data_IF_573202225539
#
_entry.id   IF_573202225539
#
_cell.length_a   1.000
_cell.length_b   1.000
_cell.length_c   1.000
_cell.angle_alpha   90.00
_cell.angle_beta   90.00
_cell.angle_gamma   90.00
#
_symmetry.space_group_name_H-M   'P 1'
#
loop_
_entity.id
_entity.type
_entity.pdbx_description
1 polymer ?
#
# COMPACT_ATOMS: atom_id res chain seq x y z
N UNK A 1 12.14 -0.70 -18.71
CA UNK A 1 12.39 -0.49 -17.43
C UNK A 1 14.41 -0.44 -17.06
N UNK A 2 14.74 0.35 -15.74
CA UNK A 2 15.83 0.37 -15.30
C UNK A 2 15.79 1.45 -14.73
N UNK A 3 17.01 2.32 -13.75
CA UNK A 3 17.16 3.32 -12.76
C UNK A 3 16.60 4.72 -13.96
N UNK A 4 15.83 5.46 -12.85
CA UNK A 4 15.15 6.41 -13.76
C UNK A 4 15.88 8.07 -12.62
N UNK A 5 17.14 8.69 -12.69
CA UNK A 5 17.62 9.31 -11.86
C UNK A 5 16.52 10.49 -11.54
N UNK A 6 15.20 10.70 -12.03
CA UNK A 6 14.19 11.50 -12.14
C UNK A 6 13.05 11.00 -11.10
N UNK A 7 13.19 9.46 -10.40
CA UNK A 7 12.11 9.13 -9.90
C UNK A 7 12.53 9.10 -8.51
N UNK A 8 12.32 9.82 -7.68
CA UNK A 8 12.53 9.46 -5.97
C UNK A 8 12.53 8.35 -5.50
N UNK A 9 11.35 7.76 -6.02
CA UNK A 9 10.86 6.62 -5.19
C UNK A 9 11.53 5.08 -5.80
N UNK A 10 12.77 5.35 -6.27
CA UNK A 10 13.43 4.75 -7.14
C UNK A 10 14.90 4.70 -6.52
N UNK A 11 15.32 3.02 -6.14
CA UNK A 11 16.74 2.36 -5.52
C UNK A 11 17.98 2.55 -6.84
N UNK A 12 18.96 2.83 -6.12
CA UNK A 12 20.05 2.42 -7.20
C UNK A 12 20.03 0.99 -7.96
N UNK A 13 19.67 0.03 -7.17
CA UNK A 13 19.63 -1.55 -7.24
C UNK A 13 18.11 -1.64 -7.95
N UNK A 14 17.47 -0.83 -8.47
CA UNK A 14 16.66 -0.89 -9.26
C UNK A 14 17.61 -1.84 -10.90
N UNK A 15 16.76 -3.43 -11.36
CA UNK A 15 17.37 -3.93 -12.54
C UNK A 15 16.43 -3.06 -13.46
N UNK A 16 18.29 -3.56 -14.24
CA UNK A 16 18.09 -2.55 -15.78
C UNK A 16 17.03 -3.53 -16.69
N UNK A 17 17.05 -4.87 -16.02
CA UNK A 17 16.14 -5.60 -17.53
C UNK A 17 15.23 -6.69 -16.16
N UNK A 18 14.02 -6.97 -16.78
CA UNK A 18 13.32 -7.66 -16.25
C UNK A 18 12.48 -8.41 -17.04
N UNK A 19 13.19 -10.12 -16.81
CA UNK A 19 12.42 -10.72 -18.21
C UNK A 19 11.28 -11.26 -17.42
N UNK A 20 10.05 -10.70 -17.91
CA UNK A 20 8.64 -11.21 -17.56
C UNK A 20 8.31 -12.23 -18.53
N UNK A 21 8.97 -12.52 -19.74
CA UNK A 21 7.97 -13.31 -20.83
C UNK A 21 8.74 -14.53 -20.96
N UNK A 22 9.94 -15.26 -19.98
CA UNK A 22 10.29 -16.44 -19.91
C UNK A 22 9.31 -17.49 -18.98
N UNK A 23 9.18 -16.88 -18.15
CA UNK A 23 8.21 -17.41 -17.14
C UNK A 23 6.44 -17.37 -17.34
N UNK A 24 6.24 -16.96 -18.29
CA UNK A 24 4.38 -17.17 -18.55
C UNK A 24 4.12 -18.21 -19.20
N UNK A 25 4.93 -19.31 -19.83
CA UNK A 25 4.91 -20.72 -20.47
C UNK A 25 4.62 -21.06 -19.38
N UNK A 26 5.44 -21.33 -17.83
CA UNK A 26 5.67 -21.82 -17.13
C UNK A 26 4.69 -22.99 -15.96
N UNK A 27 3.50 -22.34 -16.13
CA UNK A 27 2.57 -22.88 -15.14
C UNK A 27 2.48 -21.95 -14.05
N UNK A 28 1.28 -23.12 -13.08
CA UNK A 28 1.10 -22.97 -11.98
C UNK A 28 1.88 -24.13 -10.98
N UNK A 29 2.52 -24.85 -11.62
CA UNK A 29 2.67 -25.91 -10.59
C UNK A 29 3.65 -25.69 -10.20
N UNK A 30 3.83 -26.34 -8.54
CA UNK A 30 5.00 -25.73 -7.79
C UNK A 30 4.96 -24.65 -7.09
N UNK A 31 4.21 -23.70 -7.38
CA UNK A 31 3.65 -21.65 -6.76
C UNK A 31 3.15 -22.18 -5.65
N UNK A 32 3.40 -21.70 -4.78
CA UNK A 32 2.87 -21.65 -3.22
C UNK A 32 1.90 -20.45 -3.23
N UNK A 33 0.01 -21.00 -2.97
CA UNK A 33 0.00 -19.78 -2.71
C UNK A 33 -0.72 -19.90 -1.04
N UNK A 34 -0.93 -19.01 -0.62
CA UNK A 34 -1.48 -18.58 1.14
C UNK A 34 -2.27 -17.74 0.33
N UNK A 35 -3.54 -18.15 1.04
CA UNK A 35 -4.87 -17.88 1.30
C UNK A 35 -4.72 -16.91 2.55
N UNK A 36 -4.81 -15.62 2.24
CA UNK A 36 -4.64 -14.62 3.72
C UNK A 36 -6.15 -14.61 4.47
N UNK A 37 -5.75 -15.30 5.62
CA UNK A 37 -7.39 -15.48 6.30
C UNK A 37 -8.17 -14.31 6.95
N UNK A 38 -7.50 -13.53 7.63
CA UNK A 38 -8.08 -12.01 8.00
C UNK A 38 -8.44 -11.61 6.61
N UNK A 39 -7.74 -11.35 5.99
CA UNK A 39 -7.84 -10.57 4.17
C UNK A 39 -9.22 -10.47 3.59
N UNK A 40 -10.02 -11.89 4.31
CA UNK A 40 -11.37 -12.27 3.71
C UNK A 40 -12.89 -11.80 4.84
N UNK A 41 -12.33 -11.19 6.46
CA UNK A 41 -13.27 -10.86 7.44
C UNK A 41 -13.99 -9.96 7.15
N UNK A 42 -14.05 -8.73 6.09
CA UNK A 42 -14.47 -7.55 6.01
C UNK A 42 -15.24 -7.45 4.57
N UNK A 43 -15.16 -9.01 3.84
CA UNK A 43 -15.33 -9.17 2.23
C UNK A 43 -16.66 -9.27 1.95
N UNK A 44 -17.64 -8.39 0.92
CA UNK A 44 -18.45 -9.20 1.30
C UNK A 44 -19.18 -9.93 0.35
N UNK A 45 -19.34 -11.33 0.52
CA UNK A 45 -20.25 -12.65 0.10
C UNK A 45 -19.37 -12.94 -1.22
N UNK A 46 -20.39 -12.21 -2.43
CA UNK A 46 -20.09 -12.21 -3.86
C UNK A 46 -18.61 -11.74 -3.95
N UNK A 47 -17.78 -10.98 -3.09
CA UNK A 47 -16.38 -11.01 -3.34
C UNK A 47 -15.40 -12.23 -3.32
N UNK A 48 -15.97 -12.34 -1.64
CA UNK A 48 -15.56 -13.55 -1.21
C UNK A 48 -15.68 -15.20 -1.92
N UNK A 49 -16.83 -15.17 -2.35
CA UNK A 49 -17.06 -16.42 -3.43
C UNK A 49 -16.01 -16.26 -4.41
N UNK A 50 -16.13 -15.34 -5.76
CA UNK A 50 -15.55 -15.24 -6.65
C UNK A 50 -13.77 -15.23 -6.49
N UNK A 51 -13.45 -14.48 -5.06
CA UNK A 51 -11.71 -15.27 -5.23
C UNK A 51 -11.69 -16.50 -4.97
N UNK A 52 -12.79 -17.05 -4.29
CA UNK A 52 -12.22 -18.32 -3.84
C UNK A 52 -12.39 -19.30 -4.90
N UNK A 53 -13.49 -19.04 -6.08
CA UNK A 53 -13.65 -19.64 -6.98
C UNK A 53 -12.07 -19.43 -8.57
N UNK A 54 -11.98 -18.48 -8.12
CA UNK A 54 -10.23 -18.50 -8.49
C UNK A 54 -8.78 -18.93 -7.87
N UNK A 55 -8.80 -18.99 -6.80
CA UNK A 55 -8.16 -19.93 -6.02
C UNK A 55 -8.33 -21.21 -6.60
N UNK A 56 -9.56 -21.72 -6.51
CA UNK A 56 -9.30 -23.54 -7.11
C UNK A 56 -9.45 -23.37 -7.89
N UNK A 57 -9.62 -22.88 -9.30
CA UNK A 57 -8.98 -22.64 -10.44
C UNK A 57 -7.48 -22.48 -10.49
N UNK A 58 -6.85 -22.14 -9.32
CA UNK A 58 -5.55 -21.96 -9.64
C UNK A 58 -4.83 -23.34 -8.63
N UNK A 59 -5.45 -23.94 -8.29
CA UNK A 59 -5.18 -25.03 -7.79
C UNK A 59 -5.37 -25.95 -8.56
N UNK A 60 -6.45 -26.01 -9.19
CA UNK A 60 -6.47 -26.83 -10.93
C UNK A 60 -5.24 -26.98 -11.55
N UNK A 61 -4.98 -25.86 -11.76
CA UNK A 61 -3.87 -25.45 -12.93
C UNK A 61 -2.46 -25.86 -11.85
N UNK A 62 -2.71 -26.51 -10.36
CA UNK A 62 -1.27 -27.18 -10.24
C UNK A 62 -0.83 -26.36 -9.32
N UNK A 63 -1.06 -25.29 -8.47
CA UNK A 63 -0.63 -24.72 -7.56
C UNK A 63 -0.88 -25.15 -6.21
N UNK A 64 0.46 -25.20 -5.61
CA UNK A 64 0.08 -25.62 -4.14
C UNK A 64 -0.61 -24.54 -3.25
N UNK A 65 -1.85 -24.65 -2.43
CA UNK A 65 -2.68 -23.95 -1.86
C UNK A 65 -2.81 -23.97 -0.36
N UNK A 66 -2.79 -23.00 0.34
CA UNK A 66 -2.51 -23.50 1.89
C UNK A 66 -3.36 -22.48 2.50
N UNK A 67 -3.88 -22.37 3.22
CA UNK A 67 -4.52 -20.98 4.21
C UNK A 67 -3.31 -20.35 5.20
N UNK A 68 -3.17 -19.29 5.10
CA UNK A 68 -2.19 -18.55 6.19
C UNK A 68 -2.68 -17.41 6.79
N UNK A 69 -2.82 -17.05 8.37
CA UNK A 69 -3.19 -16.23 9.27
C UNK A 69 -2.14 -15.12 9.26
N UNK A 70 -2.80 -13.96 9.81
CA UNK A 70 -1.58 -12.84 10.29
C UNK A 70 -2.43 -11.96 10.88
N UNK A 71 -2.73 -11.95 12.08
CA UNK A 71 -3.35 -11.43 13.13
C UNK A 71 -3.42 -10.18 13.05
N UNK A 72 -1.79 -9.55 12.71
CA UNK A 72 -1.96 -8.30 12.35
C UNK A 72 -2.16 -7.59 11.64
N UNK A 73 -2.86 -8.19 10.35
CA UNK A 73 -3.43 -7.72 9.49
C UNK A 73 -5.09 -7.04 9.34
N UNK A 74 -5.67 -7.30 10.77
CA UNK A 74 -6.72 -6.22 11.50
C UNK A 74 -6.43 -5.26 11.31
N UNK A 75 -5.48 -4.33 12.20
CA UNK A 75 -4.85 -3.11 12.29
C UNK A 75 -4.10 -2.99 11.60
N UNK A 76 -3.75 -3.04 10.38
CA UNK A 76 -3.01 -2.94 9.51
C UNK A 76 -3.65 -1.36 8.71
N UNK A 77 -4.76 -1.69 8.51
CA UNK A 77 -5.96 -0.63 7.81
C UNK A 77 -6.23 0.63 8.83
N UNK A 78 -6.00 0.89 9.93
CA UNK A 78 -5.57 1.82 11.34
C UNK A 78 -4.37 2.82 11.08
N UNK A 79 -3.25 1.90 10.90
CA UNK A 79 -1.97 2.18 11.33
C UNK A 79 -2.06 3.09 9.80
N UNK A 80 -2.56 2.02 8.29
CA UNK A 80 -2.11 3.14 7.11
C UNK A 80 -3.30 4.43 6.85
N UNK A 81 -4.22 4.48 7.52
CA UNK A 81 -5.06 5.34 7.80
C UNK A 81 -4.21 6.54 8.16
N UNK A 82 -3.36 6.43 9.29
CA UNK A 82 -2.65 7.48 10.63
C UNK A 82 -1.95 7.99 9.46
N UNK A 83 -0.40 6.99 8.90
CA UNK A 83 0.28 7.52 8.24
C UNK A 83 -0.05 8.10 6.98
N UNK A 84 -1.20 7.88 5.80
CA UNK A 84 -1.56 8.56 4.86
C UNK A 84 -1.96 9.83 5.12
N UNK A 85 -3.23 9.71 5.55
CA UNK A 85 -3.87 11.07 6.58
C UNK A 85 -3.02 11.95 7.02
N UNK A 86 -2.41 11.71 8.17
CA UNK A 86 -1.46 13.13 8.88
C UNK A 86 -0.11 13.12 7.85
N UNK A 87 0.47 12.09 7.29
CA UNK A 87 1.57 12.55 6.17
C UNK A 87 1.01 13.45 4.97
N UNK A 88 0.17 13.18 4.27
CA UNK A 88 -0.78 13.99 2.95
C UNK A 88 -0.77 15.30 3.70
N UNK A 89 -1.73 14.93 4.62
CA UNK A 89 -1.97 16.59 5.15
C UNK A 89 0.05 17.54 5.35
N UNK A 90 0.51 16.72 6.21
CA UNK A 90 2.26 17.62 6.32
C UNK A 90 2.91 17.79 5.02
N UNK A 91 2.78 17.00 3.76
CA UNK A 91 2.98 17.62 2.62
C UNK A 91 2.54 18.83 2.27
N UNK A 92 0.79 18.80 2.42
CA UNK A 92 0.23 19.91 1.83
C UNK A 92 0.33 20.71 2.74
N UNK A 93 0.52 20.88 3.75
CA UNK A 93 0.72 22.38 4.63
C UNK A 93 2.32 22.84 4.47
N UNK A 94 3.04 22.27 3.87
CA UNK A 94 4.66 22.73 3.90
C UNK A 94 4.99 22.80 2.49
N UNK A 95 3.72 22.83 1.54
CA UNK A 95 3.94 23.16 0.05
C UNK A 95 4.70 22.36 -0.65
N UNK A 96 4.62 20.75 -0.45
CA UNK A 96 5.53 19.61 -0.58
C UNK A 96 7.27 20.00 -0.33
N UNK A 97 7.32 20.79 0.36
CA UNK A 97 8.78 20.86 1.06
C UNK A 97 9.26 19.52 1.60
N UNK A 98 10.26 18.84 0.57
CA UNK A 98 10.51 17.41 1.69
C UNK A 98 10.07 16.42 1.23
N UNK A 99 8.93 16.51 0.43
CA UNK A 99 8.29 15.34 -0.07
C UNK A 99 8.85 14.58 -1.28
N UNK A 100 9.67 15.25 -1.73
CA UNK A 100 11.01 14.65 -2.87
C UNK A 100 12.64 14.51 -2.19
N UNK A 101 12.39 14.01 -1.49
CA UNK A 101 13.83 13.97 -0.31
C UNK A 101 14.82 13.57 -1.29
N UNK A 102 15.28 12.85 -2.41
CA UNK A 102 17.25 12.69 -3.06
C UNK A 102 16.85 13.14 -4.44
N UNK A 103 15.59 13.68 -5.32
CA UNK A 103 15.74 13.67 -6.69
C UNK A 103 15.02 14.80 -7.07
N UNK A 104 14.51 14.89 -7.78
CA UNK A 104 14.26 15.63 -8.83
C UNK A 104 13.04 16.65 -8.47
N UNK A 105 12.73 17.98 -8.04
CA UNK A 105 11.45 18.51 -7.76
C UNK A 105 10.57 18.77 -8.96
N UNK A 106 9.27 18.76 -9.26
CA UNK A 106 8.59 18.81 -10.34
C UNK A 106 7.87 20.36 -9.93
N UNK A 107 8.63 21.31 -10.19
CA UNK A 107 8.72 22.62 -10.12
C UNK A 107 6.84 22.84 -10.21
N UNK A 108 6.84 22.68 -11.83
CA UNK A 108 5.53 22.99 -12.42
C UNK A 108 4.19 22.57 -11.74
N UNK A 109 4.39 21.30 -11.24
CA UNK A 109 3.54 20.49 -10.59
C UNK A 109 3.21 20.85 -9.11
N UNK A 110 3.99 21.33 -8.81
CA UNK A 110 4.24 21.59 -6.86
C UNK A 110 3.40 23.10 -7.43
N UNK A 111 3.69 23.79 -8.15
CA UNK A 111 3.26 24.85 -8.12
C UNK A 111 1.85 24.92 -8.79
N UNK A 112 1.05 24.13 -10.02
CA UNK A 112 0.11 23.65 -9.93
C UNK A 112 -0.62 23.27 -8.07
N UNK A 113 -0.34 22.10 -7.92
CA UNK A 113 -0.99 22.00 -6.56
C UNK A 113 -1.16 22.76 -5.48
N UNK A 114 -0.07 23.59 -5.52
CA UNK A 114 -0.20 24.82 -4.27
C UNK A 114 -1.30 26.09 -4.57
N UNK A 115 -1.38 26.14 -5.96
CA UNK A 115 -2.52 27.23 -6.66
C UNK A 115 -3.81 26.19 -6.21
N UNK A 116 -4.31 25.19 -6.67
CA UNK A 116 -5.13 24.31 -6.30
C UNK A 116 -5.70 24.10 -5.08
N UNK A 117 -4.43 24.36 -3.95
CA UNK A 117 -4.97 23.99 -2.60
C UNK A 117 -5.68 25.47 -2.14
N UNK A 118 -4.80 26.28 -2.52
CA UNK A 118 -4.78 27.94 -2.00
C UNK A 118 -6.18 28.11 -2.42
N UNK A 119 -6.83 28.32 -3.93
CA UNK A 119 -7.96 29.14 -4.36
C UNK A 119 -9.04 27.63 -4.90
N UNK A 120 -9.13 26.22 -5.05
CA UNK A 120 -9.83 25.43 -5.08
C UNK A 120 -10.09 24.07 -4.40
N UNK A 121 -9.01 24.41 -3.07
CA UNK A 121 -9.61 23.55 -1.95
C UNK A 121 -10.97 22.51 -1.63
N UNK A 122 -12.32 23.19 -2.63
CA UNK A 122 -13.19 23.12 -2.38
C UNK A 122 -13.79 21.89 -3.25
N UNK A 123 -12.96 21.62 -4.62
CA UNK A 123 -13.51 21.15 -5.46
C UNK A 123 -12.29 19.32 -4.95
N UNK A 124 -12.25 19.16 -3.78
CA UNK A 124 -11.84 18.04 -3.85
C UNK A 124 -12.90 16.90 -3.32
N UNK A 125 -13.12 15.80 -3.27
CA UNK A 125 -13.83 14.57 -3.08
C UNK A 125 -14.22 15.28 -1.49
N UNK A 126 -15.47 14.63 -1.19
CA UNK A 126 -16.01 14.43 0.30
C UNK A 126 -15.11 13.50 0.99
N UNK A 127 -14.55 12.28 0.66
CA UNK A 127 -13.39 11.48 0.86
C UNK A 127 -12.00 12.09 1.37
N UNK A 128 -11.22 12.77 0.43
CA UNK A 128 -10.41 13.61 0.93
C UNK A 128 -10.08 14.63 1.60
N UNK A 129 -11.88 15.54 1.50
CA UNK A 129 -12.07 16.69 2.89
C UNK A 129 -12.05 16.21 3.77
N UNK A 130 -13.38 15.34 4.06
CA UNK A 130 -13.08 14.25 5.35
C UNK A 130 -11.86 13.72 6.10
N UNK A 131 -10.87 13.12 5.37
CA UNK A 131 -9.72 12.58 5.82
C UNK A 131 -8.54 13.85 6.28
N UNK A 132 -8.35 14.78 5.40
CA UNK A 132 -7.49 15.73 5.68
C UNK A 132 -8.31 16.89 6.96
N UNK A 133 -9.54 17.03 7.06
CA UNK A 133 -10.20 17.19 8.65
C UNK A 133 -9.46 16.30 9.72
N UNK A 134 -9.81 15.23 9.51
CA UNK A 134 -9.75 14.13 10.65
C UNK A 134 -8.28 14.35 10.78
N UNK A 135 -7.57 14.00 9.83
CA UNK A 135 -6.11 14.12 9.97
C UNK A 135 -5.75 15.45 10.51
N UNK A 136 -6.26 16.88 10.28
CA UNK A 136 -6.21 18.16 11.38
C UNK A 136 -6.46 17.85 12.62
N UNK A 137 -7.91 17.32 12.99
CA UNK A 137 -7.97 17.04 14.71
C UNK A 137 -7.29 15.99 14.75
N UNK A 138 -6.57 14.61 14.58
CA UNK A 138 -5.78 14.10 14.44
C UNK A 138 -4.29 14.89 15.39
N UNK A 139 -4.11 15.93 14.74
CA UNK A 139 -3.01 16.21 14.73
C UNK A 139 -3.03 17.34 15.85
N UNK A 140 -4.22 18.17 15.43
CA UNK A 140 -4.37 19.05 17.00
C UNK A 140 -4.42 18.54 18.12
N UNK A 141 -5.08 17.38 18.45
CA UNK A 141 -4.84 16.54 19.58
C UNK A 141 -4.30 16.03 20.57
N UNK A 142 -3.38 15.48 19.45
CA UNK A 142 -2.53 14.09 19.59
C UNK A 142 -1.19 14.77 19.54
N UNK A 143 -0.74 15.85 18.95
CA UNK A 143 0.28 16.35 18.30
C UNK A 143 1.18 15.16 17.87
N UNK A 144 0.98 14.82 16.89
CA UNK A 144 1.55 13.71 15.73
C UNK A 144 2.14 12.62 16.90
N UNK A 145 1.68 12.06 18.05
CA UNK A 145 1.51 11.02 18.82
C UNK A 145 1.38 9.49 17.50
N UNK A 146 -0.11 10.14 16.85
CA UNK A 146 -0.64 9.25 16.50
C UNK A 146 -0.38 8.17 14.77
N UNK A 147 0.76 9.90 14.20
CA UNK A 147 1.69 8.99 12.95
C UNK A 147 2.87 7.82 13.98
N UNK A 148 3.58 8.64 14.43
CA UNK A 148 4.61 8.35 15.49
C UNK A 148 3.99 6.29 15.88
N UNK A 149 3.26 6.94 16.40
CA UNK A 149 2.84 5.27 16.66
C UNK A 149 2.38 4.60 15.65
N UNK A 150 1.98 4.64 14.57
CA UNK A 150 1.89 4.14 13.04
C UNK A 150 3.29 3.46 12.88
N UNK A 151 4.16 4.46 12.66
CA UNK A 151 5.80 4.24 12.16
C UNK A 151 6.25 3.34 13.05
N UNK A 152 5.89 3.37 14.67
CA UNK A 152 6.88 2.51 15.33
C UNK A 152 5.56 0.78 15.52
N UNK A 153 5.02 0.54 15.19
CA UNK A 153 4.45 -0.50 14.59
C UNK A 153 4.16 -1.15 13.69
N UNK A 154 4.94 -0.55 12.69
CA UNK A 154 5.31 -1.10 10.79
C UNK A 154 6.02 -2.14 10.82
N UNK A 155 6.85 -1.91 11.66
CA UNK A 155 8.54 -3.49 11.72
C UNK A 155 7.40 -4.75 12.12
N UNK A 156 6.36 -4.30 13.16
CA UNK A 156 5.79 -5.77 13.61
C UNK A 156 5.19 -6.32 12.28
N UNK A 157 4.29 -5.19 11.37
CA UNK A 157 3.43 -5.74 10.44
C UNK A 157 4.86 -6.89 9.24
N UNK A 158 5.68 -5.49 9.16
CA UNK A 158 6.61 -6.47 8.01
C UNK A 158 6.95 -7.67 8.41
N UNK A 159 7.23 -8.24 9.58
CA UNK A 159 7.98 -9.51 10.07
C UNK A 159 6.87 -10.02 9.82
N UNK A 160 5.38 -9.76 10.41
CA UNK A 160 4.42 -10.90 10.45
C UNK A 160 4.45 -11.44 9.06
N UNK A 161 4.33 -10.08 8.12
CA UNK A 161 4.60 -10.80 6.28
C UNK A 161 5.55 -11.33 6.06
N UNK A 162 6.85 -11.30 6.44
CA UNK A 162 8.06 -11.93 6.03
C UNK A 162 7.76 -13.07 6.47
N UNK A 163 7.46 -13.72 7.79
CA UNK A 163 7.41 -15.26 8.07
C UNK A 163 6.02 -15.84 7.52
N UNK A 164 5.00 -15.21 6.86
CA UNK A 164 4.17 -16.02 6.01
C UNK A 164 5.07 -15.92 5.00
N UNK A 165 5.39 -15.19 3.70
CA UNK A 165 6.08 -15.42 2.52
C UNK A 165 7.45 -16.09 2.77
N UNK A 166 7.74 -16.29 3.87
CA UNK A 166 8.75 -17.55 3.96
C UNK A 166 8.18 -18.78 3.81
N UNK A 167 6.95 -19.06 3.47
CA UNK A 167 6.37 -20.53 3.28
C UNK A 167 5.41 -20.42 2.19
N UNK A 168 5.11 -19.31 1.41
CA UNK A 168 4.62 -19.10 0.35
C UNK A 168 4.95 -18.44 -0.69
N UNK A 169 4.83 -18.17 -2.39
CA UNK A 169 5.33 -17.54 -2.92
C UNK A 169 4.32 -15.97 -2.92
N UNK A 170 3.32 -16.19 -2.74
CA UNK A 170 2.13 -15.11 -3.05
C UNK A 170 0.90 -15.44 -2.15
N UNK A 171 0.68 -14.08 -1.90
CA UNK A 171 -0.53 -14.44 -0.76
C UNK A 171 -1.78 -13.54 -1.77
N UNK A 172 -2.86 -14.52 -0.97
CA UNK A 172 -3.91 -13.49 -2.13
C UNK A 172 -5.02 -13.53 -1.36
N UNK A 173 -5.59 -12.51 -1.14
CA UNK A 173 -7.13 -11.59 -0.69
C UNK A 173 -7.42 -11.02 -1.27
N UNK A 174 -9.31 -10.62 -0.95
CA UNK A 174 -10.31 -9.92 -1.36
C UNK A 174 -9.62 -8.43 -1.26
N UNK A 175 -9.76 -7.42 -2.05
CA UNK A 175 -9.68 -6.26 -2.16
C UNK A 175 -10.57 -5.10 -1.61
#
# INVERSE_FOLDING_TARGET
AGYDPYDPRQTRDVPTTIDVLSSLADGMAGLRIGVLEEGFDDAEVEVRDLVMAAVDVLAEAGADVSRVSIPEHHTVSAAQAALTGEGALAVFKTGFFGAFTRTYYPASIIAAINKMWASQADTLTPRSKLSLIASELSRRNYHGRVYAKAQNVRPTYIKAYDAALANVDVLIMPT
#
